data_IF_451386090831
#
_entry.id   IF_451386090831
#
_cell.length_a   1.000
_cell.length_b   1.000
_cell.length_c   1.000
_cell.angle_alpha   90.00
_cell.angle_beta   90.00
_cell.angle_gamma   90.00
#
_symmetry.space_group_name_H-M   'P 1'
#
loop_
_entity.id
_entity.type
_entity.pdbx_description
1 polymer ?
#
# COMPACT_ATOMS: atom_id res chain seq x y z
N UNK A 1 0.89 -2.24 24.96
CA UNK A 1 0.44 -2.75 23.26
C UNK A 1 -0.79 -1.46 23.26
N UNK A 2 -0.72 -0.48 22.46
CA UNK A 2 -2.54 0.26 21.92
C UNK A 2 -2.97 -0.95 21.48
N UNK A 3 -4.12 -0.51 21.86
CA UNK A 3 -5.45 -1.36 21.08
C UNK A 3 -6.50 -0.10 20.52
N UNK A 4 -7.03 -0.88 19.28
CA UNK A 4 -8.19 0.14 18.73
C UNK A 4 -9.30 0.42 19.86
N UNK A 5 -9.24 -0.44 21.17
CA UNK A 5 -10.12 0.17 22.13
C UNK A 5 -9.73 1.30 22.70
N UNK A 6 -8.53 1.71 22.63
CA UNK A 6 -8.21 3.09 23.43
C UNK A 6 -8.39 4.44 22.23
N UNK A 7 -8.95 4.22 21.24
CA UNK A 7 -9.56 4.79 20.37
C UNK A 7 -11.27 5.43 20.49
N UNK A 8 -11.13 6.89 20.63
CA UNK A 8 -12.48 7.33 20.33
C UNK A 8 -13.27 6.85 19.37
N UNK A 9 -14.88 7.27 19.47
CA UNK A 9 -15.87 6.56 18.27
C UNK A 9 -16.00 6.51 16.97
N UNK A 10 -15.17 7.60 16.98
CA UNK A 10 -15.13 8.45 15.38
C UNK A 10 -13.63 7.63 14.96
N UNK A 11 -12.45 7.27 14.93
CA UNK A 11 -11.62 6.87 14.78
C UNK A 11 -11.77 5.15 14.44
N UNK A 12 -12.52 4.32 15.15
CA UNK A 12 -12.94 2.89 15.12
C UNK A 12 -14.25 2.98 13.94
N UNK A 13 -15.33 3.97 13.71
CA UNK A 13 -16.35 4.18 13.06
C UNK A 13 -15.11 4.14 11.28
N UNK A 14 -14.01 5.24 11.53
CA UNK A 14 -12.86 5.32 10.34
C UNK A 14 -12.96 3.92 9.92
N UNK A 15 -12.09 3.28 10.87
CA UNK A 15 -11.13 2.02 10.92
C UNK A 15 -12.51 0.51 10.33
N UNK A 16 -13.52 1.20 10.35
CA UNK A 16 -14.32 -0.22 9.87
C UNK A 16 -14.83 0.35 8.06
N UNK A 17 -15.15 1.31 7.90
CA UNK A 17 -15.14 2.05 6.90
C UNK A 17 -13.86 1.52 5.63
N UNK A 18 -12.48 2.44 6.10
CA UNK A 18 -11.37 1.89 6.09
C UNK A 18 -11.50 0.38 5.82
N UNK A 19 -11.71 -0.57 6.17
CA UNK A 19 -11.43 -1.84 6.01
C UNK A 19 -12.78 -2.69 5.00
N UNK A 20 -13.82 -2.09 4.97
CA UNK A 20 -14.51 -2.78 3.68
C UNK A 20 -13.73 -1.87 2.20
N UNK A 21 -13.97 -0.90 2.61
CA UNK A 21 -12.48 0.20 1.29
C UNK A 21 -11.85 -0.87 0.71
N UNK A 22 -10.87 -1.08 1.80
CA UNK A 22 -9.19 -1.86 1.78
C UNK A 22 -9.35 -3.47 0.86
N UNK A 23 -10.64 -3.75 1.34
CA UNK A 23 -10.96 -5.62 0.98
C UNK A 23 -11.50 -5.44 -0.10
N UNK A 24 -12.24 -4.50 -0.46
CA UNK A 24 -13.37 -4.09 -2.16
C UNK A 24 -12.38 -3.94 -2.96
N UNK A 25 -11.19 -2.79 -2.64
CA UNK A 25 -9.80 -2.79 -3.30
C UNK A 25 -8.68 -3.62 -3.96
N UNK A 26 -8.93 -4.67 -2.87
CA UNK A 26 -8.23 -5.79 -2.95
C UNK A 26 -8.84 -7.30 -4.29
N UNK A 27 -10.12 -6.91 -4.29
CA UNK A 27 -10.80 -7.75 -5.22
C UNK A 27 -10.82 -7.26 -6.20
N UNK A 28 -10.57 -5.60 -6.89
CA UNK A 28 -9.81 -5.52 -7.85
C UNK A 28 -8.73 -5.74 -8.49
N UNK A 29 -7.56 -5.98 -7.40
CA UNK A 29 -6.31 -6.31 -8.08
C UNK A 29 -6.49 -7.78 -8.47
N UNK A 30 -7.17 -8.70 -8.41
CA UNK A 30 -7.17 -9.76 -9.07
C UNK A 30 -8.02 -9.81 -10.13
N UNK A 31 -9.35 -9.09 -10.20
CA UNK A 31 -10.09 -8.68 -11.63
C UNK A 31 -9.21 -8.23 -12.89
N UNK A 32 -8.19 -7.35 -12.01
CA UNK A 32 -7.49 -6.72 -13.55
C UNK A 32 -5.79 -6.95 -13.50
N UNK A 33 -6.22 -8.60 -13.22
CA UNK A 33 -4.84 -9.28 -13.09
C UNK A 33 -3.25 -8.59 -13.06
N UNK A 34 -3.52 -8.06 -11.59
CA UNK A 34 -2.47 -6.80 -11.29
C UNK A 34 -1.86 -7.43 -10.49
N UNK A 35 -2.12 -8.71 -9.71
CA UNK A 35 -1.36 -9.80 -8.41
C UNK A 35 -1.55 -10.79 -9.09
N UNK A 36 -0.56 -11.65 -8.05
CA UNK A 36 -0.50 -13.17 -8.39
C UNK A 36 -0.40 -14.00 -6.85
N UNK A 37 -0.98 -15.11 -6.89
CA UNK A 37 -1.05 -15.70 -5.74
C UNK A 37 -2.13 -14.84 -4.58
N UNK A 38 -0.65 -14.26 -3.46
CA UNK A 38 -1.13 -14.12 -2.29
C UNK A 38 -0.20 -12.47 -2.31
N UNK A 39 0.47 -12.05 -3.23
CA UNK A 39 1.68 -11.11 -3.28
C UNK A 39 0.48 -10.14 -4.06
N UNK A 40 1.23 -8.72 -3.34
CA UNK A 40 0.76 -7.35 -3.25
C UNK A 40 -0.19 -7.30 -2.78
N UNK A 41 -0.67 -5.99 -2.29
CA UNK A 41 -1.39 -5.60 -1.31
C UNK A 41 -2.09 -3.51 -1.30
N UNK A 42 -3.02 -3.42 -0.80
CA UNK A 42 -3.83 -2.42 -0.82
C UNK A 42 -3.61 -1.89 0.88
N UNK A 43 -2.93 -0.46 1.26
CA UNK A 43 -3.47 -0.20 2.61
C UNK A 43 -3.77 1.25 2.15
N UNK A 44 -4.75 2.02 3.53
CA UNK A 44 -5.45 3.34 3.67
C UNK A 44 -4.63 3.96 5.13
N UNK A 45 -4.16 4.84 5.26
CA UNK A 45 -4.06 6.00 6.30
C UNK A 45 -5.68 6.71 6.36
N UNK A 46 -5.76 6.28 7.59
CA UNK A 46 -6.84 7.01 8.55
C UNK A 46 -6.48 8.83 8.71
N UNK A 47 -8.00 9.34 8.39
CA UNK A 47 -7.71 10.47 8.46
C UNK A 47 -7.73 11.43 10.35
N UNK A 48 -8.61 10.56 10.80
CA UNK A 48 -8.68 10.79 12.68
C UNK A 48 -7.21 10.02 13.30
N UNK A 49 -6.49 9.37 12.45
CA UNK A 49 -5.55 8.92 14.00
C UNK A 49 -4.17 8.71 12.48
N UNK A 50 -3.50 8.71 13.30
CA UNK A 50 -1.91 8.00 12.52
C UNK A 50 -2.30 6.72 12.32
N UNK A 51 -2.86 5.93 11.81
CA UNK A 51 -3.34 4.36 11.71
C UNK A 51 -3.12 3.99 10.38
N UNK A 52 -2.93 2.79 9.69
CA UNK A 52 -3.17 2.50 8.71
C UNK A 52 -4.18 1.26 8.65
N UNK A 53 -4.85 0.65 7.62
CA UNK A 53 -5.62 -0.51 7.41
C UNK A 53 -4.41 -1.44 6.27
N UNK A 54 -3.97 -2.33 6.32
CA UNK A 54 -3.90 -3.11 5.20
C UNK A 54 -3.73 -4.65 5.09
N UNK A 55 -3.55 -5.39 4.21
CA UNK A 55 -4.00 -6.96 3.77
C UNK A 55 -2.83 -7.31 5.26
N UNK A 56 -3.39 -8.62 5.58
CA UNK A 56 -2.98 -9.41 5.90
C UNK A 56 -1.82 -10.17 5.05
N UNK A 57 -0.64 -10.96 5.60
CA UNK A 57 0.27 -11.53 5.29
C UNK A 57 -0.16 -13.01 4.93
N UNK A 58 0.12 -13.33 2.98
CA UNK A 58 -0.07 -14.97 3.20
C UNK A 58 -1.68 -15.36 3.12
N UNK A 59 -2.24 -14.29 3.25
CA UNK A 59 -3.94 -15.07 3.02
C UNK A 59 -3.92 -14.76 1.79
N UNK A 60 -4.77 -15.52 1.11
CA UNK A 60 -5.25 -15.69 -0.29
C UNK A 60 -6.26 -14.57 -0.40
N UNK A 61 -6.67 -14.08 -1.61
CA UNK A 61 -7.55 -13.03 -1.79
C UNK A 61 -9.06 -13.38 -1.76
N UNK A 62 -9.30 -14.68 -2.15
CA UNK A 62 -10.74 -15.31 -2.26
C UNK A 62 -11.09 -15.54 -0.52
N UNK A 63 -9.97 -15.40 0.57
CA UNK A 63 -10.46 -15.16 2.29
C UNK A 63 -10.13 -13.62 2.15
N UNK A 64 -9.85 -12.59 1.48
CA UNK A 64 -9.78 -11.54 2.31
C UNK A 64 -11.68 -11.06 2.59
N UNK A 65 -11.87 -10.32 3.33
CA UNK A 65 -13.13 -9.78 4.42
C UNK A 65 -12.33 -8.68 5.27
N UNK A 66 -13.18 -7.55 5.28
CA UNK A 66 -12.66 -6.54 5.89
C UNK A 66 -12.56 -7.05 7.16
N UNK A 67 -13.01 -8.01 7.90
CA UNK A 67 -12.87 -8.27 9.08
C UNK A 67 -11.18 -8.76 9.21
N UNK A 68 -10.76 -9.08 8.25
CA UNK A 68 -9.32 -9.87 7.86
C UNK A 68 -8.28 -8.83 7.54
N UNK A 69 -8.63 -7.59 7.86
CA UNK A 69 -7.75 -6.56 7.35
C UNK A 69 -7.08 -6.12 8.33
N UNK A 70 -5.61 -5.81 8.59
CA UNK A 70 -5.50 -5.35 9.98
C UNK A 70 -5.26 -4.20 10.11
N UNK A 71 -5.13 -3.65 11.52
CA UNK A 71 -4.81 -2.19 11.62
C UNK A 71 -3.46 -2.15 12.49
N UNK A 72 -2.61 -1.19 11.73
CA UNK A 72 -1.35 -0.95 12.51
C UNK A 72 -1.37 0.86 12.79
N UNK A 73 0.03 1.02 13.87
CA UNK A 73 0.46 2.12 13.76
C UNK A 73 1.29 2.50 12.81
N UNK A 74 1.60 3.69 12.40
CA UNK A 74 3.01 4.14 11.40
C UNK A 74 4.39 3.75 11.74
N UNK A 75 4.49 2.92 12.82
CA UNK A 75 5.52 2.59 13.05
C UNK A 75 5.57 0.72 12.50
N UNK A 76 4.47 0.46 12.32
CA UNK A 76 4.13 -1.27 11.69
C UNK A 76 3.84 -1.76 12.77
N UNK A 77 3.27 -1.41 13.67
CA UNK A 77 3.22 -2.47 15.10
C UNK A 77 1.59 -2.14 15.15
N UNK A 78 1.17 -3.56 15.22
CA UNK A 78 -0.45 -4.34 15.02
C UNK A 78 -1.28 -3.46 16.19
N UNK A 79 -2.10 -2.91 15.95
CA UNK A 79 -3.08 -2.12 16.95
C UNK A 79 -4.55 -3.09 17.00
N UNK A 80 -4.92 -3.25 15.94
CA UNK A 80 -6.26 -4.34 15.87
C UNK A 80 -6.20 -5.39 14.83
N UNK A 81 -6.32 -6.94 15.12
CA UNK A 81 -6.60 -7.93 13.72
C UNK A 81 -5.98 -8.85 14.66
N UNK A 82 -6.57 -10.26 13.73
CA UNK A 82 -6.00 -11.31 14.06
C UNK A 82 -5.25 -12.13 13.63
N UNK A 83 -4.64 -11.39 12.27
CA UNK A 83 -3.50 -11.90 11.32
C UNK A 83 -2.69 -10.87 11.73
N UNK A 84 -1.36 -11.39 11.07
CA UNK A 84 -0.17 -10.81 11.14
C UNK A 84 -0.38 -9.74 9.67
N UNK A 85 0.30 -8.51 9.93
CA UNK A 85 -0.24 -7.75 8.59
C UNK A 85 1.56 -8.34 7.93
N UNK A 86 0.76 -7.68 6.22
CA UNK A 86 1.49 -7.69 5.18
C UNK A 86 3.15 -7.41 5.72
N UNK A 87 3.81 -7.85 4.68
CA UNK A 87 5.72 -7.80 5.18
C UNK A 87 6.09 -6.73 4.35
N UNK A 88 5.01 -5.87 3.69
CA UNK A 88 5.04 -4.50 3.17
C UNK A 88 4.89 -3.37 3.95
N UNK A 89 3.94 -3.85 5.51
CA UNK A 89 3.68 -2.83 6.25
C UNK A 89 4.92 -1.56 6.66
N UNK A 90 6.17 -2.15 6.86
CA UNK A 90 7.34 -1.38 7.07
C UNK A 90 7.15 -0.58 6.16
N UNK A 91 6.99 -0.95 4.61
CA UNK A 91 7.45 0.31 3.59
C UNK A 91 5.98 1.36 3.85
N UNK A 92 5.17 0.38 3.42
CA UNK A 92 3.51 1.28 3.36
C UNK A 92 3.68 2.45 4.60
N UNK A 93 4.04 2.22 5.66
CA UNK A 93 3.97 2.69 7.11
C UNK A 93 5.48 4.01 6.55
N UNK A 94 6.32 4.06 6.25
CA UNK A 94 7.03 5.03 5.78
C UNK A 94 6.89 5.79 4.65
N UNK A 95 6.42 5.08 4.04
CA UNK A 95 5.77 6.77 2.85
C UNK A 95 4.67 7.25 3.53
N UNK A 96 3.81 6.77 4.34
CA UNK A 96 3.00 7.73 5.38
C UNK A 96 3.35 8.78 5.82
N UNK A 97 4.40 8.23 6.56
CA UNK A 97 5.17 8.90 7.82
C UNK A 97 5.69 10.35 6.58
N UNK A 98 6.29 10.11 5.15
CA UNK A 98 7.37 10.71 4.61
C UNK A 98 6.67 11.43 3.51
N UNK A 99 5.46 11.14 3.49
CA UNK A 99 4.53 11.67 2.52
C UNK A 99 3.26 11.91 2.95
N UNK A 100 2.77 13.30 3.89
CA UNK A 100 1.81 13.64 4.65
C UNK A 100 0.26 13.60 3.88
N UNK A 101 0.60 13.97 2.39
CA UNK A 101 -0.59 13.84 1.59
C UNK A 101 -0.95 12.82 1.36
N UNK A 102 -0.13 11.67 2.06
CA UNK A 102 -0.47 10.46 0.39
C UNK A 102 -1.30 9.87 1.69
N UNK A 103 -2.73 9.23 1.16
CA UNK A 103 -3.54 8.87 2.28
C UNK A 103 -3.78 7.20 1.39
N UNK A 104 -3.50 6.65 0.56
CA UNK A 104 -3.49 5.32 -0.35
C UNK A 104 -2.25 4.72 -0.67
N UNK A 105 -2.05 3.60 -0.48
CA UNK A 105 -0.93 2.80 -1.44
C UNK A 105 -1.13 1.39 -1.60
N UNK A 106 -0.65 1.55 -3.06
CA UNK A 106 -1.34 -0.13 -3.92
C UNK A 106 0.29 -0.49 -4.49
N UNK A 107 0.44 -1.60 -3.79
CA UNK A 107 1.13 -2.39 -4.43
C UNK A 107 1.24 -3.72 -5.70
N UNK A 108 1.81 -3.65 -6.66
CA UNK A 108 0.88 -4.51 -7.72
C UNK A 108 1.96 -5.66 -8.15
N UNK A 109 2.02 -6.41 -8.40
CA UNK A 109 3.15 -7.43 -9.42
C UNK A 109 2.44 -7.07 -11.35
N UNK A 110 1.90 -6.00 -11.61
CA UNK A 110 2.00 -6.23 -13.18
C UNK A 110 2.80 -6.39 -13.81
N UNK A 111 2.36 -7.54 -14.52
CA UNK A 111 3.69 -8.31 -15.41
C UNK A 111 4.11 -7.05 -16.03
N UNK A 112 3.54 -6.03 -17.15
CA UNK A 112 3.95 -5.36 -17.85
C UNK A 112 5.15 -4.70 -16.99
N UNK A 113 4.95 -3.71 -16.09
CA UNK A 113 5.26 -2.99 -15.08
C UNK A 113 6.95 -3.55 -14.35
N UNK A 114 6.64 -5.05 -13.92
CA UNK A 114 7.52 -5.17 -13.21
C UNK A 114 8.58 -5.89 -14.48
N UNK A 115 7.86 -6.66 -16.02
CA UNK A 115 8.88 -6.37 -16.63
C UNK A 115 9.84 -5.34 -16.78
N UNK A 116 9.36 -3.97 -17.15
CA UNK A 116 10.27 -2.88 -17.18
C UNK A 116 10.51 -2.11 -16.23
N UNK A 117 10.50 -2.61 -15.03
CA UNK A 117 11.38 -2.64 -14.13
C UNK A 117 12.94 -3.45 -13.95
N UNK A 118 12.39 -4.98 -14.26
CA UNK A 118 13.67 -5.40 -14.27
C UNK A 118 14.51 -5.30 -15.78
N UNK A 119 14.67 -4.12 -16.48
CA UNK A 119 15.13 -3.62 -17.45
C UNK A 119 15.86 -2.26 -16.88
N UNK A 120 15.30 -2.00 -15.39
CA UNK A 120 16.08 -0.96 -14.78
C UNK A 120 15.68 0.48 -15.66
N UNK A 121 14.68 0.73 -16.17
CA UNK A 121 14.70 1.90 -17.25
C UNK A 121 12.95 2.40 -16.91
N UNK A 122 12.96 3.30 -16.73
CA UNK A 122 11.79 4.10 -16.56
C UNK A 122 10.87 3.76 -17.65
N UNK A 123 9.50 3.64 -17.77
CA UNK A 123 8.48 3.38 -18.62
C UNK A 123 8.28 4.91 -18.84
N UNK A 124 8.68 4.77 -20.40
CA UNK A 124 8.63 6.11 -21.37
C UNK A 124 7.17 6.67 -21.02
N UNK A 125 6.94 8.34 -21.21
CA UNK A 125 5.74 8.54 -21.52
C UNK A 125 5.21 8.63 -22.61
N UNK A 126 4.80 7.85 -23.38
CA UNK A 126 4.51 7.44 -24.95
C UNK A 126 3.09 7.58 -25.90
N UNK A 127 1.87 7.61 -24.47
CA UNK A 127 0.63 7.63 -24.74
C UNK A 127 0.26 9.03 -23.87
N UNK A 128 -1.14 9.76 -24.52
CA UNK A 128 -1.18 11.03 -23.99
C UNK A 128 -2.15 10.84 -22.47
N UNK A 129 -2.55 9.32 -22.54
CA UNK A 129 -3.22 9.21 -21.20
C UNK A 129 -2.36 9.05 -19.92
N UNK A 130 -0.84 8.56 -20.11
CA UNK A 130 -0.07 9.05 -19.43
C UNK A 130 0.92 10.23 -19.05
N UNK A 131 1.18 10.81 -19.86
CA UNK A 131 0.70 12.62 -19.83
C UNK A 131 -0.02 12.78 -18.86
N UNK A 132 -1.14 12.67 -18.76
CA UNK A 132 -2.69 13.27 -18.09
C UNK A 132 -2.41 12.71 -16.67
N UNK A 133 -2.44 11.52 -16.73
CA UNK A 133 -2.45 10.36 -15.02
C UNK A 133 -1.22 10.89 -14.61
N UNK A 134 0.13 10.43 -15.38
CA UNK A 134 1.39 10.56 -14.73
C UNK A 134 2.45 11.50 -14.33
N UNK A 135 2.13 13.08 -15.54
CA UNK A 135 3.00 14.23 -15.91
C UNK A 135 3.99 13.86 -16.36
N UNK A 136 4.27 12.63 -17.15
CA UNK A 136 5.67 11.92 -17.94
C UNK A 136 5.55 10.61 -17.32
N UNK A 137 7.27 10.17 -17.78
CA UNK A 137 7.63 8.95 -17.38
C UNK A 137 7.14 8.41 -16.28
N UNK A 138 6.85 7.45 -15.98
CA UNK A 138 7.12 6.13 -14.81
C UNK A 138 8.62 5.75 -14.24
N UNK A 139 8.95 6.42 -13.04
CA UNK A 139 10.68 6.19 -12.67
C UNK A 139 10.93 4.75 -12.25
N UNK A 140 11.46 4.15 -12.97
CA UNK A 140 12.33 3.01 -11.51
C UNK A 140 12.78 3.42 -10.44
N UNK A 141 12.16 3.08 -9.56
CA UNK A 141 13.01 2.89 -7.85
C UNK A 141 14.41 2.02 -7.76
N UNK A 142 15.27 2.39 -7.07
CA UNK A 142 16.45 1.20 -6.69
C UNK A 142 16.04 0.11 -6.33
N UNK A 143 16.64 -0.71 -6.62
CA UNK A 143 16.00 -2.34 -5.83
C UNK A 143 16.61 -2.14 -4.35
N UNK A 144 15.97 -2.83 -3.33
CA UNK A 144 15.83 -3.09 -1.89
C UNK A 144 15.02 -4.38 -1.82
N UNK A 145 15.85 -4.06 -0.51
CA UNK A 145 15.39 -5.78 0.01
C UNK A 145 14.12 -5.72 1.03
N UNK A 146 13.16 -6.63 0.84
CA UNK A 146 11.81 -6.65 1.44
C UNK A 146 12.52 -6.83 2.67
N UNK A 147 10.77 -6.52 3.70
CA UNK A 147 11.28 -6.82 5.34
C UNK A 147 11.90 -5.96 6.17
N UNK A 148 12.00 -4.56 5.38
CA UNK A 148 12.43 -3.36 6.29
C UNK A 148 11.22 -2.24 5.57
N UNK A 149 11.80 -0.77 6.04
CA UNK A 149 11.35 -0.05 5.94
C UNK A 149 12.20 0.56 4.13
N UNK A 150 13.35 -0.03 3.66
CA UNK A 150 14.01 -0.01 2.33
C UNK A 150 13.46 0.44 1.30
N UNK A 151 12.20 -0.66 0.66
CA UNK A 151 11.02 -0.17 0.26
C UNK A 151 10.76 1.38 0.15
N UNK A 152 9.99 1.11 0.99
CA UNK A 152 9.14 3.27 1.09
C UNK A 152 10.20 3.88 1.25
N UNK A 153 11.48 3.83 1.36
CA UNK A 153 12.67 4.71 1.80
C UNK A 153 13.04 4.80 -0.14
N UNK A 154 13.14 3.76 -0.80
CA UNK A 154 13.39 4.29 -2.05
C UNK A 154 11.97 4.36 -3.14
N UNK A 155 11.07 4.53 -2.88
CA UNK A 155 9.75 4.95 -3.12
C UNK A 155 9.99 6.27 -2.82
N UNK A 156 10.04 6.88 -1.45
CA UNK A 156 9.90 8.36 -1.20
C UNK A 156 11.12 8.80 -2.19
N UNK A 157 12.44 8.16 -2.07
CA UNK A 157 13.58 9.24 -2.64
C UNK A 157 12.82 9.39 -3.86
N UNK A 158 12.43 8.05 -4.85
CA UNK A 158 12.12 8.50 -6.24
C UNK A 158 10.71 9.13 -6.31
N UNK A 159 10.00 9.53 -6.02
CA UNK A 159 9.02 10.09 -6.00
C UNK A 159 9.33 12.06 -5.57
N UNK A 160 10.15 11.98 -4.54
CA UNK A 160 10.31 13.58 -4.61
C UNK A 160 11.20 13.75 -5.81
N UNK A 161 11.92 12.93 -6.44
CA UNK A 161 12.50 13.57 -7.67
C UNK A 161 12.01 13.63 -8.87
N UNK A 162 10.80 13.04 -9.09
CA UNK A 162 9.88 12.78 -9.61
C UNK A 162 9.05 13.41 -9.77
N UNK A 163 8.14 14.45 -8.52
CA UNK A 163 7.31 15.13 -8.57
C UNK A 163 5.99 15.23 -9.52
N UNK A 164 5.21 15.05 -9.88
CA UNK A 164 3.87 15.31 -10.59
C UNK A 164 3.62 16.47 -10.09
#
# INVERSE_FOLDING_TARGET
MVSLADFGPEVRAEVKQVREVVAALHQQLIKWNLVVWTAGNVSQRLHSADLMVIKPSGLRYEYLTPSSMVVCDLDGNVVDGAEAPSSDTASHAYIYRNMPDVYGVVHTHSTYATAWAATGQNIPCGLTMMGDEFGGPVPVGPFRLIGSEAIGKGVVETLKKYPK
#
